data_IF_682575971494
#
_entry.id   IF_682575971494
#
_cell.length_a   1.000
_cell.length_b   1.000
_cell.length_c   1.000
_cell.angle_alpha   90.00
_cell.angle_beta   90.00
_cell.angle_gamma   90.00
#
_symmetry.space_group_name_H-M   'P 1'
#
loop_
_entity.id
_entity.type
_entity.pdbx_description
1 polymer ?
#
# COMPACT_ATOMS: atom_id res chain seq x y z
N UNK A 1 37.81 15.58 63.18
CA UNK A 1 37.85 15.59 61.96
C UNK A 1 36.23 14.68 61.21
N UNK A 2 35.42 15.24 60.88
CA UNK A 2 34.68 15.14 60.06
C UNK A 2 34.32 14.59 58.81
N UNK A 3 33.95 13.03 58.36
CA UNK A 3 33.33 13.28 57.16
C UNK A 3 32.18 13.27 56.67
N UNK A 4 32.66 13.86 55.33
CA UNK A 4 31.30 14.20 54.40
C UNK A 4 31.11 13.16 53.49
N UNK A 5 29.31 12.97 53.61
CA UNK A 5 29.08 11.59 52.76
C UNK A 5 28.67 12.54 51.51
N UNK A 6 29.66 11.91 50.62
CA UNK A 6 29.22 12.01 49.26
C UNK A 6 27.94 11.42 48.51
N UNK A 7 26.90 12.05 48.59
CA UNK A 7 26.11 11.15 48.13
C UNK A 7 25.95 11.87 46.64
N UNK A 8 26.67 10.40 46.18
CA UNK A 8 26.57 10.49 44.49
C UNK A 8 24.88 9.58 44.05
N UNK A 9 24.37 10.38 43.40
CA UNK A 9 22.90 10.39 43.24
C UNK A 9 22.62 9.94 42.15
N UNK A 10 22.37 8.79 41.93
CA UNK A 10 22.43 8.09 40.54
C UNK A 10 21.46 8.61 39.29
N UNK A 11 21.59 9.31 38.61
CA UNK A 11 20.84 9.41 37.62
C UNK A 11 20.32 8.56 36.71
N UNK A 12 19.76 7.41 36.54
CA UNK A 12 19.25 6.09 36.06
C UNK A 12 18.33 6.91 35.12
N UNK A 13 18.69 6.45 33.52
CA UNK A 13 17.94 7.22 32.90
C UNK A 13 16.60 6.65 32.50
N UNK A 14 15.26 7.06 33.00
CA UNK A 14 13.95 6.52 33.01
C UNK A 14 14.17 6.71 31.22
N UNK A 15 14.63 5.77 30.55
CA UNK A 15 13.73 5.19 28.99
C UNK A 15 12.77 5.43 28.74
N UNK A 16 11.78 6.13 28.98
CA UNK A 16 10.49 6.15 28.46
C UNK A 16 10.43 5.57 27.26
N UNK A 17 10.10 4.50 26.83
CA UNK A 17 9.78 3.58 25.83
C UNK A 17 7.91 3.87 25.75
N UNK A 18 7.97 4.81 24.78
CA UNK A 18 6.35 4.87 24.55
C UNK A 18 6.32 3.64 23.28
N UNK A 19 5.84 2.61 23.64
CA UNK A 19 5.12 1.87 23.57
C UNK A 19 3.72 1.89 22.69
N UNK A 20 3.60 2.04 21.23
CA UNK A 20 2.45 2.39 20.15
C UNK A 20 1.40 1.62 20.76
N UNK A 21 0.46 1.82 21.32
CA UNK A 21 -0.68 0.99 21.67
C UNK A 21 -1.28 0.17 20.24
N UNK A 22 -1.52 -0.93 19.96
CA UNK A 22 -1.97 -1.29 18.63
C UNK A 22 -3.48 -1.77 19.46
N UNK A 23 -4.54 -1.38 19.09
CA UNK A 23 -5.45 -2.18 19.33
C UNK A 23 -5.78 -3.18 18.14
N UNK A 24 -6.38 -3.96 18.31
CA UNK A 24 -6.72 -5.21 17.44
C UNK A 24 -8.27 -6.01 18.05
N UNK A 25 -8.95 -6.08 16.99
CA UNK A 25 -10.22 -6.74 16.82
C UNK A 25 -10.52 -7.34 15.39
N UNK A 26 -11.49 -8.15 15.27
CA UNK A 26 -12.13 -8.69 14.38
C UNK A 26 -13.70 -8.51 14.11
N UNK A 27 -13.98 -7.95 12.50
CA UNK A 27 -15.33 -7.37 12.68
C UNK A 27 -16.02 -8.77 12.57
N UNK A 28 -17.71 -8.41 12.04
CA UNK A 28 -18.17 -9.63 12.08
C UNK A 28 -17.86 -11.09 11.13
N UNK A 29 -17.68 -10.04 9.71
CA UNK A 29 -16.86 -10.93 8.41
C UNK A 29 -15.54 -11.45 8.20
N UNK A 30 -14.64 -11.34 10.21
CA UNK A 30 -13.97 -12.07 10.09
C UNK A 30 -12.58 -10.83 9.67
N UNK A 31 -12.87 -9.76 9.34
CA UNK A 31 -11.79 -9.20 9.26
C UNK A 31 -10.95 -8.57 9.93
N UNK A 32 -9.30 -8.79 10.14
CA UNK A 32 -8.60 -8.43 11.04
C UNK A 32 -8.82 -7.01 11.08
N UNK A 33 -8.95 -5.83 12.27
CA UNK A 33 -8.87 -4.23 12.19
C UNK A 33 -7.93 -4.51 13.12
N UNK A 34 -6.67 -3.50 12.48
CA UNK A 34 -5.77 -2.77 13.40
C UNK A 34 -5.61 -1.09 13.84
N UNK A 35 -5.85 -0.94 14.95
CA UNK A 35 -5.76 0.62 15.11
C UNK A 35 -4.46 1.47 15.54
N UNK A 36 -3.93 2.47 15.47
CA UNK A 36 -2.90 2.62 15.96
C UNK A 36 -3.33 4.57 16.31
N UNK A 37 -3.79 4.89 17.40
CA UNK A 37 -4.02 6.31 17.73
C UNK A 37 -3.24 7.19 17.31
N UNK A 38 -2.72 8.41 16.94
CA UNK A 38 -1.50 9.19 17.12
C UNK A 38 -2.41 10.68 17.06
N UNK A 39 -2.07 11.68 18.04
CA UNK A 39 -2.98 13.12 17.55
C UNK A 39 -1.86 14.04 18.07
N UNK A 40 -0.47 13.56 17.21
CA UNK A 40 0.38 14.90 17.60
C UNK A 40 0.02 15.87 15.60
N UNK A 41 -0.80 14.92 14.99
CA UNK A 41 -0.93 15.51 13.49
C UNK A 41 -2.08 15.19 13.62
N UNK A 42 -3.17 15.83 12.82
CA UNK A 42 -4.69 15.57 12.05
C UNK A 42 -4.52 14.82 10.90
N UNK A 43 -4.15 13.83 10.67
CA UNK A 43 -3.78 12.93 9.75
C UNK A 43 -4.35 11.59 10.36
N UNK A 44 -5.31 11.00 9.06
CA UNK A 44 -5.34 9.42 8.84
C UNK A 44 -4.94 8.86 7.81
N UNK A 45 -4.19 7.32 7.99
CA UNK A 45 -4.07 6.52 7.12
C UNK A 45 -4.46 5.28 7.22
N UNK A 46 -5.47 4.86 5.86
CA UNK A 46 -6.05 3.66 6.21
C UNK A 46 -5.81 3.16 5.03
N UNK A 47 -5.51 1.25 5.44
CA UNK A 47 -4.98 0.81 4.29
C UNK A 47 -6.43 -0.83 4.47
N UNK A 48 -6.31 -1.35 3.66
CA UNK A 48 -7.29 -2.22 3.50
C UNK A 48 -6.19 -3.61 2.60
N UNK A 49 -5.43 -4.42 3.09
CA UNK A 49 -4.99 -5.18 2.57
C UNK A 49 -5.73 -6.54 2.35
N UNK A 50 -5.37 -7.32 0.98
CA UNK A 50 -6.21 -8.84 0.68
C UNK A 50 -4.90 -9.81 0.50
N UNK A 51 -4.78 -10.60 1.43
CA UNK A 51 -4.01 -11.57 1.32
C UNK A 51 -4.38 -12.70 0.59
N UNK A 52 -3.32 -12.87 -0.15
CA UNK A 52 -3.55 -14.52 -1.12
C UNK A 52 -4.07 -13.52 -2.89
N UNK A 53 -3.93 -12.32 -2.87
CA UNK A 53 -4.43 -11.87 -4.04
C UNK A 53 -3.14 -11.29 -4.87
N UNK A 54 -1.63 -11.68 -4.37
CA UNK A 54 -0.69 -10.81 -4.85
C UNK A 54 -0.57 -11.45 -6.54
N UNK A 55 0.84 -11.09 -6.85
CA UNK A 55 1.56 -12.09 -8.01
C UNK A 55 1.24 -13.82 -8.25
N UNK A 56 1.37 -14.17 -6.75
CA UNK A 56 1.61 -15.42 -6.80
C UNK A 56 0.12 -16.56 -7.37
N UNK A 57 -0.77 -15.77 -7.00
CA UNK A 57 -2.53 -16.01 -7.32
C UNK A 57 -2.56 -15.91 -8.78
N UNK A 58 -1.71 -14.78 -9.46
CA UNK A 58 -2.09 -14.82 -11.31
C UNK A 58 -2.24 -16.08 -12.12
N UNK A 59 -2.99 -16.01 -13.16
CA UNK A 59 -3.42 -17.31 -13.85
C UNK A 59 -1.55 -17.78 -14.53
N UNK A 60 -1.67 -18.73 -15.16
CA UNK A 60 -1.03 -19.30 -15.58
C UNK A 60 -0.50 -18.64 -16.90
N UNK A 61 0.67 -18.33 -17.07
CA UNK A 61 1.10 -16.88 -18.17
C UNK A 61 0.44 -16.03 -18.39
N UNK A 62 0.09 -15.13 -17.41
CA UNK A 62 -0.13 -13.91 -16.86
C UNK A 62 0.48 -13.23 -15.68
N UNK A 63 1.79 -13.28 -15.52
CA UNK A 63 2.14 -12.50 -14.59
C UNK A 63 2.21 -11.15 -14.20
N UNK A 64 1.00 -10.32 -14.60
CA UNK A 64 1.32 -9.22 -13.85
C UNK A 64 -0.54 -8.88 -13.48
N UNK A 65 -1.23 -9.38 -14.15
CA UNK A 65 -2.54 -9.66 -13.62
C UNK A 65 -2.77 -8.49 -12.26
N UNK A 66 -2.37 -9.10 -10.88
CA UNK A 66 -2.54 -8.34 -9.46
C UNK A 66 -2.04 -7.20 -9.82
N UNK A 67 -1.08 -6.88 -10.54
CA UNK A 67 -0.03 -5.16 -10.49
C UNK A 67 -0.94 -4.58 -11.53
N UNK A 68 -1.99 -4.79 -12.48
CA UNK A 68 -2.74 -4.07 -13.55
C UNK A 68 -3.90 -4.31 -12.81
N UNK A 69 -4.33 -4.63 -12.11
CA UNK A 69 -5.43 -5.02 -11.42
C UNK A 69 -5.27 -3.98 -10.12
N UNK A 70 -4.56 -4.21 -9.57
CA UNK A 70 -4.39 -2.71 -8.36
C UNK A 70 -4.33 -1.38 -9.07
N UNK A 71 -3.41 -1.52 -10.03
CA UNK A 71 -3.02 -0.20 -10.54
C UNK A 71 -4.17 0.42 -11.29
N UNK A 72 -5.01 -0.33 -11.92
CA UNK A 72 -6.27 0.30 -12.61
C UNK A 72 -7.61 0.43 -11.29
N UNK A 73 -7.27 0.19 -10.38
CA UNK A 73 -8.75 0.50 -8.70
C UNK A 73 -8.40 2.36 -8.65
N UNK A 74 -7.12 2.86 -9.65
CA UNK A 74 -7.30 4.33 -8.75
C UNK A 74 -7.13 4.79 -10.11
N UNK A 75 -7.27 4.56 -11.12
CA UNK A 75 -7.79 5.08 -12.24
C UNK A 75 -9.18 5.81 -12.74
N UNK A 76 -9.89 5.32 -12.07
CA UNK A 76 -11.45 5.92 -12.01
C UNK A 76 -12.46 5.14 -11.40
N UNK A 77 -13.29 5.40 -11.17
CA UNK A 77 -14.50 4.68 -10.31
C UNK A 77 -16.05 4.47 -11.85
N UNK A 78 -17.32 3.67 -11.63
CA UNK A 78 -18.20 4.00 -12.33
C UNK A 78 -18.20 5.16 -12.66
N UNK A 79 -18.49 5.88 -12.01
CA UNK A 79 -19.12 7.57 -11.56
C UNK A 79 -18.09 9.12 -12.15
N UNK A 80 -16.85 8.34 -12.04
CA UNK A 80 -15.69 8.86 -12.24
C UNK A 80 -14.64 8.52 -13.68
N UNK A 81 -14.04 9.38 -14.22
CA UNK A 81 -13.12 8.85 -15.45
C UNK A 81 -11.34 9.01 -14.33
N UNK A 82 -10.75 8.70 -15.04
CA UNK A 82 -9.01 9.25 -14.31
C UNK A 82 -8.87 10.56 -13.72
N UNK A 83 -9.30 11.63 -15.42
CA UNK A 83 -9.34 12.58 -14.58
C UNK A 83 -10.13 13.21 -13.61
N UNK A 84 -11.49 13.14 -13.44
CA UNK A 84 -11.98 13.31 -12.59
C UNK A 84 -12.09 12.58 -11.04
N UNK A 85 -11.54 11.21 -11.15
CA UNK A 85 -11.00 11.07 -9.80
C UNK A 85 -9.87 11.56 -8.92
N UNK A 86 -8.87 11.56 -9.91
CA UNK A 86 -7.62 12.37 -9.63
C UNK A 86 -7.60 13.52 -9.18
N UNK A 87 -8.69 14.38 -10.03
CA UNK A 87 -9.27 15.76 -9.14
C UNK A 87 -10.18 16.05 -8.00
N UNK A 88 -10.63 14.93 -7.67
CA UNK A 88 -11.69 14.53 -6.58
C UNK A 88 -10.47 14.27 -5.59
N UNK A 89 -9.50 13.30 -5.32
CA UNK A 89 -8.69 13.30 -4.52
C UNK A 89 -7.90 14.89 -3.80
N UNK A 90 -7.57 15.34 -5.56
CA UNK A 90 -6.80 16.61 -5.10
C UNK A 90 -7.69 17.36 -4.26
N UNK A 91 -9.07 18.00 -5.01
CA UNK A 91 -9.85 18.94 -4.03
C UNK A 91 -9.89 18.63 -2.54
N UNK A 92 -10.06 17.22 -2.44
CA UNK A 92 -10.10 17.12 -0.75
C UNK A 92 -8.41 16.84 -0.06
N UNK A 93 -7.68 17.29 -0.87
CA UNK A 93 -6.24 16.91 -0.21
C UNK A 93 -6.05 15.07 0.27
N UNK A 94 -6.69 14.32 -0.41
CA UNK A 94 -6.22 12.80 -0.34
C UNK A 94 -5.28 12.59 -1.13
N UNK A 95 -4.84 11.31 -0.67
CA UNK A 95 -3.68 10.22 -1.28
C UNK A 95 -3.89 9.29 -1.66
N UNK A 96 -4.76 8.32 -2.60
CA UNK A 96 -5.27 7.39 -2.71
C UNK A 96 -4.65 6.12 -3.56
N UNK A 97 -3.99 4.80 -3.18
CA UNK A 97 -3.20 4.55 -3.46
C UNK A 97 -3.60 3.35 -3.74
N UNK A 98 -2.85 2.18 -4.36
CA UNK A 98 -3.18 0.45 -4.54
C UNK A 98 -2.26 0.32 -5.07
N UNK A 99 -1.96 -0.88 -4.65
CA UNK A 99 0.11 -2.01 -4.81
C UNK A 99 -0.61 -3.76 -4.38
N UNK A 100 0.07 -3.52 -5.33
CA UNK A 100 0.51 -5.85 -5.16
C UNK A 100 2.13 -6.07 -5.07
N UNK A 101 2.05 -6.99 -4.16
CA UNK A 101 3.21 -7.74 -4.27
C UNK A 101 3.17 -9.41 -4.61
N UNK A 102 4.16 -9.55 -4.75
CA UNK A 102 3.65 -11.49 -4.66
C UNK A 102 2.59 -12.35 -3.67
N UNK A 103 2.32 -11.72 -2.30
CA UNK A 103 1.46 -12.60 -1.96
C UNK A 103 0.54 -11.95 -1.70
N UNK A 104 0.08 -10.25 -1.83
CA UNK A 104 -0.96 -9.58 -1.55
C UNK A 104 -1.15 -8.38 -2.24
N UNK A 105 -2.31 -7.54 -2.30
CA UNK A 105 -2.34 -6.38 -2.89
C UNK A 105 -3.27 -5.70 -1.99
N UNK A 106 -3.04 -4.56 -1.88
CA UNK A 106 -3.44 -3.39 -1.11
C UNK A 106 -4.05 -2.23 -1.49
N UNK A 107 -5.13 -1.60 -0.95
CA UNK A 107 -5.08 -0.03 -1.49
C UNK A 107 -5.60 1.04 -0.25
N UNK A 108 -5.36 1.94 -0.14
CA UNK A 108 -5.50 3.05 0.79
C UNK A 108 -5.27 4.03 0.83
N UNK A 109 -6.13 5.13 1.82
CA UNK A 109 -5.94 6.53 1.69
C UNK A 109 -4.87 7.58 2.46
N UNK A 110 -4.37 8.51 2.56
CA UNK A 110 -4.29 9.15 3.12
C UNK A 110 -4.66 10.50 3.42
N UNK A 111 -5.71 11.12 4.56
CA UNK A 111 -6.31 12.58 4.42
C UNK A 111 -6.30 13.38 5.16
N UNK A 112 -6.72 14.21 5.95
CA UNK A 112 -6.72 14.90 7.12
C UNK A 112 -8.03 14.05 8.14
N UNK A 113 -7.48 14.14 9.18
CA UNK A 113 -8.64 13.46 10.13
C UNK A 113 -9.94 14.18 10.47
N UNK A 114 -10.07 15.25 9.58
CA UNK A 114 -11.63 16.57 9.68
C UNK A 114 -12.22 15.53 8.97
N UNK A 115 -13.54 15.18 9.77
CA UNK A 115 -14.63 14.60 9.43
C UNK A 115 -15.20 14.92 7.93
N UNK A 116 -15.38 15.45 7.56
CA UNK A 116 -16.24 16.06 6.17
C UNK A 116 -14.82 15.78 4.92
N UNK A 117 -13.54 15.68 5.17
CA UNK A 117 -12.54 15.53 4.15
C UNK A 117 -12.13 13.45 4.50
N UNK A 118 -11.91 13.27 5.78
CA UNK A 118 -12.06 11.51 6.00
C UNK A 118 -13.00 10.84 5.07
N UNK A 119 -13.88 11.61 5.36
CA UNK A 119 -15.43 10.54 5.14
C UNK A 119 -15.66 10.49 3.61
N UNK A 120 -15.32 11.55 2.81
CA UNK A 120 -15.47 11.67 1.21
C UNK A 120 -13.78 10.53 0.96
N UNK A 121 -12.70 10.86 1.71
CA UNK A 121 -11.40 10.10 0.81
C UNK A 121 -12.03 8.62 1.29
N UNK A 122 -12.49 7.73 2.48
CA UNK A 122 -13.35 6.66 2.50
C UNK A 122 -14.24 6.64 1.52
N UNK A 123 -15.19 7.15 1.33
CA UNK A 123 -16.17 6.92 0.07
C UNK A 123 -15.36 6.97 -1.36
N UNK A 124 -14.28 7.48 -1.48
CA UNK A 124 -13.96 7.48 -2.63
C UNK A 124 -12.90 6.11 -3.28
N UNK A 125 -12.04 5.65 -1.94
CA UNK A 125 -11.38 4.58 -1.55
C UNK A 125 -12.71 3.70 -1.71
N UNK A 126 -13.33 3.49 -1.21
CA UNK A 126 -14.77 2.35 -1.27
C UNK A 126 -15.34 2.25 -2.70
N UNK A 127 -15.47 3.08 -3.46
CA UNK A 127 -15.91 3.12 -4.63
C UNK A 127 -14.85 2.41 -5.42
N UNK A 128 -13.45 2.88 -5.60
CA UNK A 128 -12.40 2.74 -6.08
C UNK A 128 -12.45 0.73 -5.93
N UNK A 129 -12.61 0.42 -4.67
CA UNK A 129 -12.13 -0.99 -4.69
C UNK A 129 -14.26 -1.54 -5.25
N UNK A 130 -14.99 -1.05 -4.99
CA UNK A 130 -16.31 -1.93 -5.09
C UNK A 130 -16.90 -1.60 -6.70
N UNK A 131 -16.35 -0.61 -7.40
CA UNK A 131 -17.04 -0.29 -7.99
C UNK A 131 -16.07 0.76 -9.26
N UNK A 132 -14.72 -0.04 -9.51
CA UNK A 132 -13.47 0.73 -10.68
C UNK A 132 -14.27 0.45 -11.85
N UNK A 133 -13.54 1.31 -12.44
CA UNK A 133 -14.08 1.51 -14.09
C UNK A 133 -13.56 0.46 -15.03
N UNK A 134 -12.01 0.31 -14.79
CA UNK A 134 -11.59 -0.18 -15.53
C UNK A 134 -11.33 -0.48 -17.30
N UNK A 135 -11.29 0.77 -17.19
CA UNK A 135 -11.34 2.25 -18.77
C UNK A 135 -10.10 1.33 -19.65
N UNK A 136 -10.56 0.75 -20.55
CA UNK A 136 -9.93 0.21 -21.78
C UNK A 136 -8.51 0.65 -22.23
N UNK A 137 -8.99 2.25 -22.87
CA UNK A 137 -7.97 2.96 -23.14
C UNK A 137 -6.65 3.22 -21.95
N UNK A 138 -7.28 3.31 -21.11
CA UNK A 138 -6.39 3.62 -19.55
C UNK A 138 -5.39 2.04 -19.35
N UNK A 139 -6.08 1.09 -20.06
CA UNK A 139 -5.81 -0.27 -19.43
C UNK A 139 -4.78 -0.17 -20.74
N UNK A 140 -5.07 -0.06 -22.25
CA UNK A 140 -4.05 -0.13 -23.12
C UNK A 140 -2.74 0.91 -23.17
N UNK A 141 -2.85 2.03 -22.43
CA UNK A 141 -1.85 2.54 -22.42
C UNK A 141 -1.08 2.25 -21.54
N UNK A 142 -1.31 1.92 -20.14
CA UNK A 142 -0.74 0.98 -19.10
C UNK A 142 -0.01 -0.19 -19.69
N UNK A 143 -0.55 -0.69 -20.60
CA UNK A 143 0.01 -2.05 -21.06
C UNK A 143 1.17 -1.25 -21.91
N UNK A 144 1.21 -0.80 -22.97
CA UNK A 144 2.27 0.06 -23.83
C UNK A 144 3.18 0.40 -22.53
N UNK A 145 3.21 1.48 -22.13
CA UNK A 145 3.93 1.84 -20.98
C UNK A 145 4.65 0.75 -20.23
N UNK A 146 4.28 -0.74 -20.00
CA UNK A 146 4.77 -1.62 -18.84
C UNK A 146 5.54 -2.13 -20.10
N UNK A 147 5.31 -2.53 -21.32
CA UNK A 147 6.42 -3.53 -21.78
C UNK A 147 7.58 -2.49 -22.61
N UNK A 148 6.92 -1.21 -22.37
CA UNK A 148 8.11 0.04 -22.98
C UNK A 148 9.27 -0.01 -21.96
N UNK A 149 8.95 -0.31 -20.76
CA UNK A 149 9.86 -0.16 -19.55
C UNK A 149 10.09 -1.47 -19.44
N UNK A 150 9.67 -2.65 -19.37
CA UNK A 150 10.18 -3.56 -19.26
C UNK A 150 11.83 -3.98 -21.03
N UNK A 151 11.45 -3.80 -21.90
CA UNK A 151 12.12 -3.66 -23.23
C UNK A 151 13.14 -2.65 -22.95
N UNK A 152 13.26 -1.75 -21.93
CA UNK A 152 14.26 -1.00 -21.52
C UNK A 152 15.22 -1.88 -20.68
N UNK A 153 14.26 -2.18 -19.13
CA UNK A 153 14.96 -2.91 -18.15
C UNK A 153 16.09 -4.42 -18.51
N UNK A 154 15.18 -5.22 -19.66
CA UNK A 154 15.85 -6.20 -20.59
C UNK A 154 17.42 -5.48 -21.48
N UNK A 155 17.43 -4.81 -21.58
CA UNK A 155 18.83 -3.60 -22.00
C UNK A 155 20.10 -4.08 -21.17
N UNK A 156 19.66 -3.87 -19.35
CA UNK A 156 20.13 -3.80 -18.30
C UNK A 156 20.92 -5.00 -18.36
N UNK A 157 22.46 -5.03 -18.13
CA UNK A 157 22.80 -6.39 -17.73
C UNK A 157 21.97 -6.79 -16.37
N UNK A 158 22.22 -5.91 -14.99
CA UNK A 158 21.86 -6.43 -13.54
C UNK A 158 20.44 -6.88 -13.74
N UNK A 159 19.44 -6.25 -14.56
CA UNK A 159 18.30 -6.81 -14.29
C UNK A 159 18.45 -8.41 -15.09
N UNK A 160 19.15 -8.47 -16.25
CA UNK A 160 18.98 -10.08 -17.21
C UNK A 160 19.76 -10.67 -15.78
N UNK A 161 20.64 -10.30 -15.07
CA UNK A 161 21.14 -11.23 -14.00
C UNK A 161 20.24 -11.91 -13.07
N UNK A 162 19.81 -10.60 -12.52
CA UNK A 162 18.67 -11.21 -11.64
C UNK A 162 17.57 -11.75 -11.63
N UNK A 163 16.98 -11.55 -13.29
CA UNK A 163 16.24 -12.60 -13.09
C UNK A 163 16.52 -13.99 -13.88
N UNK A 164 17.73 -14.30 -14.14
CA UNK A 164 18.12 -15.68 -14.16
C UNK A 164 18.88 -16.29 -12.73
N UNK A 165 18.84 -15.45 -12.24
CA UNK A 165 19.04 -16.08 -11.07
C UNK A 165 17.89 -16.41 -9.92
N UNK A 166 17.12 -15.55 -10.16
CA UNK A 166 15.86 -15.92 -9.77
C UNK A 166 14.83 -17.20 -10.32
N UNK A 167 14.88 -16.88 -11.45
CA UNK A 167 14.80 -18.63 -11.97
C UNK A 167 15.21 -19.57 -11.51
N UNK A 168 16.62 -20.09 -11.65
CA UNK A 168 17.59 -20.85 -11.17
C UNK A 168 17.17 -21.14 -9.28
N UNK A 169 17.28 -20.11 -8.88
CA UNK A 169 16.50 -20.21 -7.20
C UNK A 169 15.34 -20.51 -6.88
N UNK A 170 14.35 -20.28 -7.93
CA UNK A 170 12.85 -20.83 -7.49
C UNK A 170 12.25 -21.32 -8.95
N UNK A 171 13.20 -22.32 -9.65
CA UNK A 171 12.39 -23.25 -10.38
C UNK A 171 10.82 -23.78 -10.55
N UNK A 172 10.19 -23.33 -11.43
CA UNK A 172 8.54 -23.94 -11.47
C UNK A 172 8.28 -23.30 -10.38
N UNK A 173 8.51 -22.35 -9.93
CA UNK A 173 7.82 -21.67 -8.61
C UNK A 173 7.13 -19.89 -9.27
N UNK A 174 6.06 -19.39 -8.40
CA UNK A 174 5.69 -18.06 -9.02
C UNK A 174 6.60 -16.92 -8.97
N UNK A 175 7.50 -16.81 -7.44
CA UNK A 175 8.48 -16.19 -7.52
C UNK A 175 9.82 -16.18 -8.67
N UNK A 176 9.94 -17.38 -9.11
CA UNK A 176 11.03 -17.58 -10.48
C UNK A 176 10.50 -16.69 -11.82
N UNK A 177 9.19 -16.03 -11.59
CA UNK A 177 8.60 -15.91 -13.25
C UNK A 177 8.72 -14.41 -13.55
#
# INVERSE_FOLDING_TARGET
MKPTLLALALLLPLSVQAATDIQRWRNRDGTQILLVERHENPIIDLEVSFKGAGSVANPDGKSQVAEFTAALLTDGTQELDEEAFNAEADNIGAHISSDSNAESASASFRSLSKADIRDKAANLLNHSLTRPRFDEAVFRRRQIQSITGLQQQETTPDYTATRELTKLIYPNHPYGS
#
